data_IF_884270696632
#
_entry.id   IF_884270696632
#
_cell.length_a   1.000
_cell.length_b   1.000
_cell.length_c   1.000
_cell.angle_alpha   90.00
_cell.angle_beta   90.00
_cell.angle_gamma   90.00
#
_symmetry.space_group_name_H-M   'P 1'
#
loop_
_entity.id
_entity.type
_entity.pdbx_description
1 polymer ?
#
# COMPACT_ATOMS: atom_id res chain seq x y z
N UNK A 1 19.21 8.14 11.69
CA UNK A 1 18.68 9.21 12.73
C UNK A 1 19.54 9.46 13.87
N UNK A 2 20.80 10.59 14.00
CA UNK A 2 21.15 11.58 14.91
C UNK A 2 20.20 12.03 15.39
N UNK A 3 20.26 11.59 17.19
CA UNK A 3 19.16 12.05 18.00
C UNK A 3 19.35 13.80 17.93
N UNK A 4 18.96 14.38 18.04
CA UNK A 4 19.02 16.04 18.34
C UNK A 4 19.81 15.96 19.85
N UNK A 5 21.39 16.17 19.58
CA UNK A 5 21.78 16.37 21.17
C UNK A 5 21.28 17.81 21.99
N UNK A 6 21.83 17.06 23.21
CA UNK A 6 21.34 17.97 24.06
C UNK A 6 21.31 19.50 24.28
N UNK A 7 19.45 20.02 24.13
CA UNK A 7 19.45 21.94 24.21
C UNK A 7 19.64 22.17 25.51
N UNK A 8 20.29 22.74 25.84
CA UNK A 8 20.46 23.71 26.89
C UNK A 8 20.01 25.63 26.08
N UNK A 9 18.85 25.78 27.06
CA UNK A 9 18.45 27.04 27.11
C UNK A 9 19.82 28.14 27.43
N UNK A 10 20.31 29.13 26.66
CA UNK A 10 20.69 30.18 26.97
C UNK A 10 20.09 31.63 27.62
N UNK A 11 18.64 31.62 27.76
CA UNK A 11 17.96 32.38 28.19
C UNK A 11 17.50 33.63 27.17
N UNK A 12 16.58 34.16 27.20
CA UNK A 12 15.52 34.99 25.92
C UNK A 12 15.31 33.90 24.55
N UNK A 13 15.71 34.06 23.58
CA UNK A 13 15.42 33.57 22.25
C UNK A 13 16.78 33.00 21.97
N UNK A 14 17.30 32.25 22.59
CA UNK A 14 18.74 31.56 22.20
C UNK A 14 18.92 30.20 22.69
N UNK A 15 19.49 29.24 22.19
CA UNK A 15 19.61 27.78 22.57
C UNK A 15 21.00 27.31 22.05
N UNK A 16 21.53 26.35 23.12
CA UNK A 16 22.77 25.61 22.54
C UNK A 16 21.89 24.31 21.79
N UNK A 17 22.35 24.04 21.17
CA UNK A 17 22.66 23.06 20.61
C UNK A 17 23.60 22.34 20.01
N UNK A 18 24.38 21.03 19.81
CA UNK A 18 25.63 20.70 19.57
C UNK A 18 26.52 21.50 19.13
N UNK A 19 26.51 22.47 20.32
CA UNK A 19 27.85 23.74 20.41
C UNK A 19 27.74 24.92 19.35
N UNK A 20 26.59 25.00 18.90
CA UNK A 20 25.82 25.97 18.19
C UNK A 20 25.13 26.59 18.34
N UNK A 21 24.98 28.27 19.32
CA UNK A 21 24.04 28.83 19.49
C UNK A 21 22.59 29.14 18.20
N UNK A 22 21.33 28.62 18.21
CA UNK A 22 20.34 28.85 17.38
C UNK A 22 19.47 29.91 18.40
N UNK A 23 18.34 30.59 17.35
CA UNK A 23 17.64 30.98 17.77
C UNK A 23 16.25 30.44 17.88
N UNK A 24 15.27 30.29 18.65
CA UNK A 24 13.62 29.70 19.07
C UNK A 24 13.59 29.55 17.17
N UNK A 25 13.29 30.26 16.08
CA UNK A 25 12.86 30.48 14.73
C UNK A 25 13.54 28.95 13.95
N UNK A 26 15.52 29.16 14.60
CA UNK A 26 15.85 28.35 13.55
C UNK A 26 15.41 26.90 14.50
N UNK A 27 15.34 27.03 15.48
CA UNK A 27 14.91 25.20 16.02
C UNK A 27 13.64 25.04 15.33
N UNK A 28 12.76 25.80 15.56
CA UNK A 28 11.42 25.51 14.34
C UNK A 28 11.67 25.08 13.28
N UNK A 29 12.31 26.09 12.54
CA UNK A 29 12.95 25.63 10.85
C UNK A 29 13.51 24.16 10.91
N UNK A 30 14.57 24.07 11.82
CA UNK A 30 15.16 22.66 11.80
C UNK A 30 14.13 21.59 12.10
N UNK A 31 12.92 21.57 13.17
CA UNK A 31 11.97 20.43 13.48
C UNK A 31 11.37 20.57 12.14
N UNK A 32 10.82 21.50 11.69
CA UNK A 32 9.83 21.54 10.70
C UNK A 32 10.68 20.75 9.24
N UNK A 33 11.99 20.96 9.39
CA UNK A 33 12.43 20.25 8.18
C UNK A 33 13.14 18.47 8.42
N UNK A 34 13.10 18.37 9.77
CA UNK A 34 13.21 16.79 9.86
C UNK A 34 11.72 16.21 10.10
N UNK A 35 10.23 17.14 10.37
CA UNK A 35 9.43 16.62 9.94
C UNK A 35 9.21 16.40 8.72
N UNK A 36 9.57 17.17 7.71
CA UNK A 36 9.12 16.93 6.25
C UNK A 36 9.94 15.77 5.81
N UNK A 37 11.10 15.66 6.26
CA UNK A 37 11.69 14.54 5.92
C UNK A 37 11.18 13.39 6.18
N UNK A 38 11.00 12.69 7.45
CA UNK A 38 10.13 11.91 8.05
C UNK A 38 8.84 11.90 6.90
N UNK A 39 7.88 12.73 6.45
CA UNK A 39 6.55 12.81 5.69
C UNK A 39 6.96 12.62 4.40
N UNK A 40 8.51 12.77 3.84
CA UNK A 40 8.34 12.39 2.55
C UNK A 40 9.22 10.95 2.53
N UNK A 41 9.82 10.12 3.39
CA UNK A 41 10.15 9.06 3.42
C UNK A 41 8.81 8.27 3.13
N UNK A 42 7.78 8.51 4.18
CA UNK A 42 6.10 7.83 4.70
C UNK A 42 5.83 7.70 3.62
N UNK A 43 5.53 8.94 2.70
CA UNK A 43 5.35 9.26 0.94
C UNK A 43 5.71 7.91 0.32
N UNK A 44 7.03 8.16 0.36
CA UNK A 44 7.64 6.83 -1.10
C UNK A 44 7.49 5.50 -0.62
N UNK A 45 7.28 5.32 0.63
CA UNK A 45 7.11 4.09 1.45
C UNK A 45 5.37 3.65 0.98
N UNK A 46 4.86 4.60 1.37
CA UNK A 46 3.02 4.49 0.43
C UNK A 46 3.06 4.61 -1.01
N UNK A 47 3.94 5.06 -1.46
CA UNK A 47 3.99 5.43 -3.13
C UNK A 47 4.52 4.33 -3.98
N UNK A 48 5.45 2.81 -3.32
CA UNK A 48 5.95 2.04 -3.22
C UNK A 48 4.51 0.83 -2.71
N UNK A 49 4.21 0.85 -1.80
CA UNK A 49 3.15 0.05 -1.58
C UNK A 49 1.97 0.09 -2.21
N UNK A 50 1.81 1.14 -3.18
CA UNK A 50 0.49 1.47 -4.37
C UNK A 50 1.01 1.03 -5.67
N UNK A 51 2.59 1.25 -6.50
CA UNK A 51 2.83 0.61 -7.11
C UNK A 51 2.48 -1.33 -7.31
N UNK A 52 3.19 -1.99 -6.12
CA UNK A 52 2.91 -3.17 -5.56
C UNK A 52 1.60 -3.49 -5.89
N UNK A 53 0.66 -3.04 -5.12
CA UNK A 53 -1.13 -3.21 -4.98
C UNK A 53 -1.52 -2.83 -6.80
N UNK A 54 -0.94 -2.11 -7.25
CA UNK A 54 -1.31 -2.13 -9.10
C UNK A 54 -0.89 -2.77 -9.66
N UNK A 55 0.11 -3.89 -9.61
CA UNK A 55 1.10 -5.06 -10.14
C UNK A 55 0.10 -6.19 -9.67
N UNK A 56 -0.10 -5.95 -8.12
CA UNK A 56 -0.97 -7.45 -8.18
C UNK A 56 -2.53 -7.07 -8.74
N UNK A 57 -3.46 -5.72 -8.91
CA UNK A 57 -3.89 -5.76 -9.88
C UNK A 57 -4.41 -6.25 -10.92
N UNK A 58 -2.87 -6.04 -11.68
CA UNK A 58 -2.98 -6.19 -13.01
C UNK A 58 -2.59 -7.71 -13.05
N UNK A 59 -2.05 -8.71 -12.52
CA UNK A 59 -2.01 -9.59 -12.23
C UNK A 59 -3.83 -10.62 -11.83
N UNK A 60 -4.04 -9.36 -11.01
CA UNK A 60 -5.35 -10.70 -10.82
C UNK A 60 -6.39 -10.19 -11.47
N UNK A 61 -6.42 -9.45 -12.69
CA UNK A 61 -7.06 -9.30 -13.59
C UNK A 61 -6.64 -9.60 -14.62
N UNK A 62 -5.31 -10.24 -15.14
CA UNK A 62 -4.72 -11.54 -15.92
C UNK A 62 -5.44 -12.79 -15.33
N UNK A 63 -5.59 -13.53 -13.88
CA UNK A 63 -6.08 -14.75 -13.80
C UNK A 63 -7.73 -14.42 -14.26
N UNK A 64 -8.29 -13.06 -13.47
CA UNK A 64 -9.91 -13.26 -14.43
C UNK A 64 -10.07 -13.21 -15.45
N UNK A 65 -9.02 -13.24 -16.19
CA UNK A 65 -9.17 -13.05 -17.94
C UNK A 65 -9.18 -14.75 -18.19
N UNK A 66 -8.09 -15.17 -17.77
CA UNK A 66 -7.75 -16.81 -18.00
C UNK A 66 -9.34 -17.38 -17.03
N UNK A 67 -9.88 -17.28 -16.78
CA UNK A 67 -10.52 -18.16 -15.81
C UNK A 67 -11.88 -18.17 -16.68
N UNK A 68 -12.41 -16.61 -17.04
CA UNK A 68 -13.06 -16.43 -17.84
C UNK A 68 -13.44 -17.49 -19.59
N UNK A 69 -12.04 -17.25 -20.46
CA UNK A 69 -11.75 -17.92 -20.92
C UNK A 69 -11.80 -19.37 -21.10
N UNK A 70 -11.29 -19.81 -19.87
CA UNK A 70 -11.38 -21.13 -19.55
C UNK A 70 -12.81 -21.74 -19.12
N UNK A 71 -13.45 -21.23 -18.58
CA UNK A 71 -15.05 -21.50 -18.31
C UNK A 71 -15.46 -21.05 -19.66
N UNK A 72 -15.58 -20.38 -20.34
CA UNK A 72 -16.17 -20.13 -21.66
C UNK A 72 -15.55 -21.09 -23.24
N UNK A 73 -14.67 -21.97 -23.06
CA UNK A 73 -14.27 -23.17 -23.39
C UNK A 73 -15.11 -24.48 -22.91
N UNK A 74 -15.53 -24.38 -22.04
CA UNK A 74 -16.81 -25.64 -21.59
C UNK A 74 -18.04 -25.19 -22.33
N UNK A 75 -18.36 -24.27 -22.88
CA UNK A 75 -19.78 -24.18 -23.32
C UNK A 75 -20.92 -24.82 -22.52
N UNK A 76 -20.73 -24.33 -21.18
CA UNK A 76 -21.55 -25.43 -19.37
C UNK A 76 -21.68 -26.31 -19.62
N UNK A 77 -20.57 -27.44 -19.94
CA UNK A 77 -20.63 -29.04 -19.79
C UNK A 77 -19.12 -29.66 -20.12
N UNK A 78 -18.48 -30.23 -19.35
CA UNK A 78 -17.11 -30.72 -19.17
C UNK A 78 -16.64 -30.37 -18.37
N UNK A 79 -15.32 -30.23 -18.58
CA UNK A 79 -14.01 -30.16 -17.66
C UNK A 79 -12.36 -29.35 -18.03
N UNK A 80 -12.44 -28.50 -17.38
CA UNK A 80 -10.93 -27.81 -18.07
C UNK A 80 -9.73 -27.44 -16.94
N UNK A 81 -8.59 -27.82 -17.06
CA UNK A 81 -7.63 -27.71 -16.17
C UNK A 81 -7.21 -26.35 -16.14
N UNK A 82 -7.01 -25.76 -14.88
CA UNK A 82 -6.22 -24.52 -14.30
C UNK A 82 -5.11 -24.23 -14.57
N UNK A 83 -4.52 -23.19 -15.43
CA UNK A 83 -3.52 -23.37 -15.65
C UNK A 83 -2.69 -23.11 -14.51
N UNK A 84 -0.93 -23.43 -14.35
CA UNK A 84 -0.48 -23.88 -12.93
C UNK A 84 -0.23 -22.54 -12.49
N UNK A 85 0.15 -21.27 -13.57
CA UNK A 85 0.07 -19.74 -13.00
C UNK A 85 -1.30 -19.23 -12.34
N UNK A 86 -2.13 -19.61 -12.24
CA UNK A 86 -3.29 -19.45 -11.43
C UNK A 86 -3.39 -20.02 -10.23
N UNK A 87 -2.64 -21.81 -10.48
CA UNK A 87 -2.89 -22.53 -9.16
C UNK A 87 -1.79 -21.78 -7.65
N UNK A 88 -0.45 -20.82 -8.72
CA UNK A 88 0.46 -20.51 -7.92
C UNK A 88 -0.12 -19.46 -7.44
N UNK A 89 -1.03 -18.72 -8.11
CA UNK A 89 -1.50 -16.99 -7.95
C UNK A 89 -2.43 -17.17 -6.46
N UNK A 90 -3.40 -18.83 -6.47
CA UNK A 90 -4.62 -18.81 -5.54
C UNK A 90 -3.96 -18.96 -4.30
N UNK A 91 -2.83 -20.04 -4.46
CA UNK A 91 -2.62 -20.32 -3.48
C UNK A 91 -1.09 -19.16 -2.65
N UNK A 92 -0.71 -18.62 -3.28
CA UNK A 92 -0.01 -17.16 -2.63
C UNK A 92 -0.22 -16.11 -2.22
N UNK A 93 -1.68 -16.02 -2.50
CA UNK A 93 -2.64 -15.00 -2.48
C UNK A 93 -3.76 -15.40 -1.60
N UNK A 94 -3.60 -16.64 -1.04
CA UNK A 94 -5.21 -17.57 -0.35
C UNK A 94 -6.31 -16.89 -1.24
N UNK A 95 -6.44 -17.41 -2.32
CA UNK A 95 -7.62 -17.13 -3.31
C UNK A 95 -8.35 -18.65 -3.48
N UNK A 96 -9.96 -18.80 -2.76
CA UNK A 96 -10.43 -19.69 -3.07
C UNK A 96 -10.57 -20.24 -4.04
N UNK A 97 -10.17 -21.75 -5.00
CA UNK A 97 -10.96 -21.91 -5.76
C UNK A 97 -12.28 -22.52 -5.48
N UNK A 98 -13.11 -22.65 -7.00
CA UNK A 98 -14.28 -23.22 -7.12
C UNK A 98 -14.23 -24.56 -6.43
N UNK A 99 -14.82 -25.18 -5.52
CA UNK A 99 -14.55 -26.98 -5.44
C UNK A 99 -16.19 -26.94 -5.46
N UNK A 100 -16.03 -28.40 -6.59
CA UNK A 100 -17.32 -28.78 -6.29
C UNK A 100 -18.08 -29.53 -4.66
N UNK A 101 -19.27 -29.64 -4.65
CA UNK A 101 -20.10 -30.38 -3.58
C UNK A 101 -18.75 -31.81 -2.88
N UNK A 102 -18.57 -32.55 -4.16
CA UNK A 102 -18.07 -33.74 -4.22
C UNK A 102 -16.48 -33.46 -3.47
N UNK A 103 -15.91 -32.64 -3.99
CA UNK A 103 -14.19 -32.24 -3.96
C UNK A 103 -14.57 -31.60 -2.37
N UNK A 104 -15.31 -30.74 -2.05
CA UNK A 104 -15.39 -30.68 -0.38
C UNK A 104 -15.55 -31.93 0.55
N UNK A 105 -16.51 -32.66 0.05
CA UNK A 105 -16.74 -33.84 1.02
C UNK A 105 -15.96 -34.88 0.85
N UNK A 106 -14.97 -34.67 0.16
CA UNK A 106 -13.74 -36.25 -0.61
C UNK A 106 -12.35 -35.80 -0.74
N UNK A 107 -12.16 -34.76 0.24
CA UNK A 107 -10.61 -34.42 0.40
C UNK A 107 -9.42 -35.13 0.85
N UNK A 108 -8.50 -35.28 -0.22
CA UNK A 108 -7.23 -36.67 -0.12
C UNK A 108 -8.24 -37.98 -0.63
N UNK A 109 -9.29 -38.24 -1.31
CA UNK A 109 -9.73 -39.47 -2.39
C UNK A 109 -9.26 -38.89 -3.20
N UNK A 110 -8.14 -40.04 -4.28
CA UNK A 110 -8.39 -40.05 -6.10
C UNK A 110 -9.57 -40.05 -6.88
N UNK A 111 -9.51 -38.75 -7.86
CA UNK A 111 -10.35 -39.01 -8.55
C UNK A 111 -9.63 -38.85 -10.26
N UNK A 112 -10.37 -40.25 -10.88
CA UNK A 112 -10.06 -40.16 -12.33
C UNK A 112 -8.60 -39.89 -12.75
N UNK A 113 -7.52 -40.56 -12.22
CA UNK A 113 -6.03 -40.49 -12.21
C UNK A 113 -5.91 -38.86 -12.03
N UNK A 114 -6.08 -38.03 -10.94
CA UNK A 114 -5.94 -36.61 -10.29
C UNK A 114 -6.08 -37.18 -8.92
N UNK A 115 -4.69 -36.91 -8.05
CA UNK A 115 -5.17 -36.91 -6.56
C UNK A 115 -5.45 -35.66 -6.26
N UNK A 116 -6.80 -35.42 -5.95
CA UNK A 116 -7.27 -34.48 -5.15
C UNK A 116 -6.22 -34.51 -4.08
N UNK A 117 -5.62 -32.88 -3.45
CA UNK A 117 -4.79 -32.49 -2.45
C UNK A 117 -5.95 -33.39 -1.25
N UNK A 118 -4.73 -32.92 -0.50
CA UNK A 118 -5.57 -32.98 1.53
C UNK A 118 -6.52 -31.45 1.81
N UNK A 119 -6.72 -30.77 0.98
CA UNK A 119 -7.58 -29.95 0.97
C UNK A 119 -8.92 -30.21 0.03
N UNK A 120 -9.37 -30.50 -1.10
CA UNK A 120 -9.91 -31.20 -1.94
C UNK A 120 -9.31 -30.63 -3.00
N UNK A 121 -8.65 -30.39 -3.91
CA UNK A 121 -8.31 -29.71 -5.03
C UNK A 121 -8.52 -30.20 -6.16
N UNK A 122 -9.26 -30.65 -6.88
CA UNK A 122 -8.56 -31.11 -7.84
C UNK A 122 -8.88 -29.78 -9.20
N UNK A 123 -7.48 -29.72 -9.91
CA UNK A 123 -7.07 -28.61 -10.80
C UNK A 123 -8.08 -28.78 -12.11
N UNK A 124 -9.00 -29.86 -12.15
CA UNK A 124 -9.80 -30.21 -13.10
C UNK A 124 -11.58 -29.29 -12.88
N UNK A 125 -11.41 -28.40 -13.54
CA UNK A 125 -12.70 -27.18 -12.86
C UNK A 125 -13.86 -27.94 -14.05
N UNK A 126 -15.20 -27.72 -13.72
CA UNK A 126 -16.86 -27.83 -14.47
C UNK A 126 -16.90 -26.16 -14.86
N UNK A 127 -17.69 -26.06 -14.93
CA UNK A 127 -18.31 -24.91 -15.43
C UNK A 127 -18.89 -23.95 -14.63
N UNK A 128 -19.21 -24.44 -13.03
CA UNK A 128 -19.74 -24.06 -11.83
C UNK A 128 -18.76 -23.61 -10.87
N UNK A 129 -17.50 -24.37 -10.72
CA UNK A 129 -16.65 -24.30 -10.13
C UNK A 129 -15.39 -22.82 -11.25
N UNK A 130 -15.62 -22.87 -11.96
CA UNK A 130 -15.30 -22.13 -12.43
C UNK A 130 -15.64 -20.85 -12.41
N UNK A 131 -17.40 -20.86 -12.50
CA UNK A 131 -17.81 -19.22 -11.69
C UNK A 131 -17.17 -19.01 -10.44
N UNK A 132 -17.52 -19.94 -9.65
CA UNK A 132 -17.08 -20.01 -8.04
C UNK A 132 -15.63 -19.16 -8.20
N UNK A 133 -14.63 -19.65 -8.82
CA UNK A 133 -13.35 -19.37 -9.07
C UNK A 133 -13.18 -17.84 -9.07
N UNK A 134 -14.04 -17.21 -10.81
CA UNK A 134 -14.60 -16.03 -11.42
C UNK A 134 -15.05 -15.00 -10.00
N UNK A 135 -15.81 -15.36 -9.30
CA UNK A 135 -16.17 -14.28 -8.20
C UNK A 135 -15.43 -14.31 -7.06
N UNK A 136 -14.69 -15.61 -6.25
CA UNK A 136 -13.52 -15.43 -5.50
C UNK A 136 -12.75 -14.23 -6.50
N UNK A 137 -12.03 -14.30 -7.31
CA UNK A 137 -11.29 -13.54 -8.13
C UNK A 137 -11.86 -11.78 -8.03
N UNK A 138 -12.57 -11.49 -8.26
CA UNK A 138 -13.55 -10.66 -8.40
C UNK A 138 -13.86 -10.15 -6.87
N UNK A 139 -14.24 -10.76 -5.89
CA UNK A 139 -14.42 -10.34 -4.73
C UNK A 139 -12.98 -9.77 -4.34
N UNK A 140 -11.81 -10.77 -4.75
CA UNK A 140 -10.19 -10.34 -4.12
C UNK A 140 -9.60 -8.94 -4.89
N UNK A 141 -10.17 -8.66 -6.26
CA UNK A 141 -10.07 -7.80 -7.01
C UNK A 141 -10.57 -5.98 -5.80
N UNK A 142 -12.15 -6.63 -5.69
CA UNK A 142 -12.60 -5.67 -5.04
C UNK A 142 -11.84 -5.35 -3.52
N UNK A 143 -11.48 -6.31 -3.20
CA UNK A 143 -10.58 -6.19 -1.83
C UNK A 143 -9.64 -5.06 -1.82
N UNK A 144 -8.58 -5.63 -3.55
CA UNK A 144 -7.60 -4.49 -3.87
C UNK A 144 -7.65 -3.67 -4.05
N UNK A 145 -8.53 -3.12 -4.82
CA UNK A 145 -9.50 -1.71 -4.84
C UNK A 145 -9.82 -0.71 -4.12
N UNK A 146 -10.63 -1.62 -2.59
CA UNK A 146 -10.85 -0.80 -1.58
C UNK A 146 -9.45 -0.30 -1.03
N UNK A 147 -8.23 -1.15 -1.23
CA UNK A 147 -7.15 -0.84 0.01
C UNK A 147 -6.05 0.47 -1.28
N UNK A 148 -6.57 0.26 -2.01
CA UNK A 148 -5.88 1.22 -3.23
C UNK A 148 -6.14 2.89 -3.11
N UNK A 149 -7.62 2.58 -2.98
CA UNK A 149 -8.93 4.07 -2.24
C UNK A 149 -8.35 4.22 -1.12
N UNK A 150 -7.67 3.62 -0.19
CA UNK A 150 -7.24 3.75 1.22
C UNK A 150 -6.05 4.43 0.81
N UNK A 151 -5.12 3.74 0.56
CA UNK A 151 -3.68 4.74 0.17
C UNK A 151 -4.05 5.86 -0.65
N UNK A 152 -4.44 6.30 -1.29
CA UNK A 152 -4.49 7.11 -2.13
C UNK A 152 -5.03 8.54 -0.89
N UNK A 153 -5.68 8.29 0.00
CA UNK A 153 -6.68 8.70 0.95
C UNK A 153 -5.19 8.96 2.01
N UNK A 154 -4.15 8.03 2.21
CA UNK A 154 -2.99 8.42 2.85
C UNK A 154 -2.62 8.97 2.28
N UNK A 155 -1.80 8.96 0.90
CA UNK A 155 -1.14 9.83 0.26
C UNK A 155 -1.48 11.48 -0.23
N UNK A 156 -2.89 11.40 -0.18
CA UNK A 156 -3.01 12.70 -0.35
C UNK A 156 -3.14 13.88 1.03
N UNK A 157 -3.29 12.80 2.13
CA UNK A 157 -3.01 13.17 3.77
C UNK A 157 -1.89 13.97 4.35
N UNK A 158 -0.36 13.00 3.45
CA UNK A 158 0.81 13.05 3.42
C UNK A 158 1.45 14.41 2.86
N UNK A 159 0.79 14.18 1.75
CA UNK A 159 1.10 15.51 0.38
C UNK A 159 0.80 16.73 1.71
N UNK A 160 -1.06 16.77 2.15
CA UNK A 160 -1.23 17.84 2.71
C UNK A 160 -0.18 18.23 4.55
N UNK A 161 0.17 17.48 4.59
CA UNK A 161 1.11 17.74 5.83
C UNK A 161 2.62 18.38 5.38
N UNK A 162 2.98 17.50 4.44
CA UNK A 162 4.19 17.84 3.60
C UNK A 162 3.96 19.42 3.32
N UNK A 163 3.05 19.57 2.85
CA UNK A 163 2.91 21.28 2.43
C UNK A 163 2.24 22.04 3.62
N UNK A 164 2.18 21.45 4.40
CA UNK A 164 1.77 22.47 5.49
C UNK A 164 2.95 22.78 6.23
N UNK A 165 3.73 21.98 6.65
CA UNK A 165 5.28 21.55 7.05
C UNK A 165 5.80 22.53 6.27
N UNK A 166 5.81 22.92 5.16
CA UNK A 166 6.93 23.26 4.33
C UNK A 166 6.34 25.56 4.20
N UNK A 167 4.92 25.55 4.28
CA UNK A 167 4.27 26.86 4.52
C UNK A 167 4.58 27.48 5.96
N UNK A 168 4.67 26.56 7.08
CA UNK A 168 5.11 27.38 8.38
C UNK A 168 6.63 27.72 8.17
N UNK A 169 7.66 27.16 7.46
CA UNK A 169 9.07 27.86 8.30
C UNK A 169 9.10 28.91 6.85
N UNK A 170 7.83 29.14 5.76
CA UNK A 170 8.06 30.37 4.97
C UNK A 170 7.46 31.66 5.81
N UNK A 171 6.31 31.11 6.54
CA UNK A 171 5.85 32.22 7.27
C UNK A 171 6.87 32.85 8.83
N UNK A 172 7.53 31.81 9.35
CA UNK A 172 8.79 31.89 10.55
C UNK A 172 9.37 33.75 9.46
N UNK A 173 9.77 32.49 8.12
CA UNK A 173 11.01 33.57 7.61
C UNK A 173 10.49 35.09 7.30
N UNK A 174 9.42 34.97 6.84
CA UNK A 174 8.73 36.09 6.54
C UNK A 174 8.54 37.15 7.92
N UNK A 175 8.44 36.71 8.82
CA UNK A 175 8.36 37.12 10.59
C UNK A 175 9.59 37.71 10.65
N UNK A 176 10.57 36.75 10.22
CA UNK A 176 12.01 37.25 11.13
C UNK A 176 12.39 38.17 9.92
N UNK A 177 11.97 38.34 8.70
CA UNK A 177 12.48 39.31 7.54
C UNK A 177 11.73 40.97 7.98
N UNK A 178 10.17 40.54 8.24
CA UNK A 178 9.40 41.91 8.78
C UNK A 178 10.12 42.61 10.09
N UNK A 179 10.96 41.59 10.90
CA UNK A 179 11.08 42.27 12.25
C UNK A 179 12.36 42.75 12.23
N UNK A 180 13.08 42.34 11.58
CA UNK A 180 14.68 42.48 11.25
C UNK A 180 14.57 44.04 10.35
N UNK A 181 13.71 44.12 9.27
CA UNK A 181 13.14 45.30 9.18
C UNK A 181 12.40 46.54 9.89
N UNK A 182 12.15 46.00 10.59
CA UNK A 182 11.06 47.02 11.64
C UNK A 182 12.38 47.53 12.49
N UNK A 183 13.51 46.71 13.05
CA UNK A 183 14.44 47.10 14.02
C UNK A 183 15.55 48.14 13.31
N UNK A 184 16.05 47.76 11.81
CA UNK A 184 16.75 48.63 10.95
C UNK A 184 16.18 50.31 10.44
N UNK A 185 14.48 50.07 10.40
CA UNK A 185 14.24 51.25 10.58
C UNK A 185 13.38 52.21 11.66
N UNK A 186 14.49 51.34 12.79
CA UNK A 186 14.37 52.75 14.01
C UNK A 186 15.87 53.44 15.03
N UNK A 187 17.14 51.83 13.62
CA UNK A 187 18.09 53.05 14.32
C UNK A 187 18.04 54.21 13.14
#
# INVERSE_FOLDING_TARGET
MDQIGTITSLGSDKFLVNDTVMSIDELIMLLELERVDSLEQQLADELQSMAELNDLLKEANKMLSIARTEKGKLEGKGHSDMPPEMIDFFEDHDVQQGLSKYDKEHKGVAHGNKYLDDEGYDFCQNSDEWETSIENLKAFIDGLNSRSQVQMLRISSLIKKRDESLTMPSNTNNSLHQTNQGILNKI
#
